data_IF_950802437749
#
_entry.id   IF_950802437749
#
_cell.length_a   1.000
_cell.length_b   1.000
_cell.length_c   1.000
_cell.angle_alpha   90.00
_cell.angle_beta   90.00
_cell.angle_gamma   90.00
#
_symmetry.space_group_name_H-M   'P 1'
#
loop_
_entity.id
_entity.type
_entity.pdbx_description
1 polymer ?
#
# COMPACT_ATOMS: atom_id res chain seq x y z
N UNK A 1 8.77 -0.16 12.84
CA UNK A 1 9.23 -0.32 13.95
C UNK A 1 9.83 -0.51 14.75
N UNK A 2 11.65 -0.83 14.47
CA UNK A 2 12.58 -0.97 15.21
C UNK A 2 13.22 0.33 15.35
N UNK A 3 13.13 0.94 16.66
CA UNK A 3 13.06 2.06 17.24
C UNK A 3 13.26 2.96 18.35
N UNK A 4 11.81 2.92 18.19
CA UNK A 4 10.71 4.37 19.01
C UNK A 4 11.22 3.58 21.10
N UNK A 5 11.66 4.27 22.07
CA UNK A 5 11.56 4.18 23.02
C UNK A 5 10.68 5.16 24.00
N UNK A 6 9.48 3.92 24.69
CA UNK A 6 8.51 4.72 25.26
C UNK A 6 9.24 6.12 26.93
N UNK A 7 9.02 7.01 26.56
CA UNK A 7 9.33 7.83 27.61
C UNK A 7 7.96 8.06 28.76
N UNK A 8 6.84 8.43 28.12
CA UNK A 8 5.76 8.56 28.83
C UNK A 8 4.53 9.03 28.69
N UNK A 9 3.89 9.78 28.72
CA UNK A 9 2.43 10.07 28.07
C UNK A 9 2.27 12.00 28.21
N UNK A 10 1.77 12.34 27.46
CA UNK A 10 1.87 13.78 27.54
C UNK A 10 0.28 13.99 27.52
N UNK A 11 -0.61 14.53 28.34
CA UNK A 11 -2.41 14.55 28.19
C UNK A 11 -2.75 13.56 27.61
N UNK A 12 -2.45 12.37 28.47
CA UNK A 12 -3.25 10.93 27.76
C UNK A 12 -2.24 10.17 26.85
N UNK A 13 -1.79 11.10 25.89
CA UNK A 13 -1.08 10.30 24.40
C UNK A 13 0.35 9.84 24.80
N UNK A 14 0.44 8.40 24.51
CA UNK A 14 1.62 7.53 24.41
C UNK A 14 2.95 8.62 23.70
N UNK A 15 3.59 8.74 24.49
CA UNK A 15 5.15 9.68 24.41
C UNK A 15 6.24 8.81 23.76
N UNK A 16 6.77 8.67 22.83
CA UNK A 16 8.00 7.97 22.09
C UNK A 16 9.20 8.74 21.80
N UNK A 17 10.23 8.49 21.89
CA UNK A 17 11.28 9.12 21.09
C UNK A 17 12.29 7.84 20.71
N UNK A 18 12.79 8.33 18.96
CA UNK A 18 13.04 7.43 18.12
C UNK A 18 14.61 7.44 18.13
N UNK A 19 15.71 6.53 18.34
CA UNK A 19 16.62 6.66 18.67
C UNK A 19 17.42 7.63 17.72
N UNK A 20 16.92 7.76 16.07
CA UNK A 20 17.39 9.53 15.52
C UNK A 20 17.51 10.22 16.52
N UNK A 21 16.79 10.71 17.21
CA UNK A 21 16.72 11.70 18.41
C UNK A 21 18.21 12.20 19.07
N UNK A 22 18.40 11.01 18.91
CA UNK A 22 19.74 10.66 19.87
C UNK A 22 21.09 11.60 19.24
N UNK A 23 20.68 11.76 18.07
CA UNK A 23 22.07 11.37 16.75
C UNK A 23 21.98 13.43 17.21
N UNK A 24 21.17 14.29 17.63
CA UNK A 24 20.72 15.77 17.62
C UNK A 24 21.33 15.71 18.48
N UNK A 25 20.93 14.97 19.94
CA UNK A 25 21.42 15.23 20.87
C UNK A 25 22.96 15.15 20.93
N UNK A 26 23.26 14.28 20.57
CA UNK A 26 24.66 13.71 20.17
C UNK A 26 25.81 15.25 19.35
N UNK A 27 24.95 15.61 18.42
CA UNK A 27 25.72 16.80 17.75
C UNK A 27 25.86 18.15 18.86
N UNK A 28 24.37 18.19 19.36
CA UNK A 28 24.55 19.69 20.09
C UNK A 28 25.02 19.50 21.18
N UNK A 29 25.64 17.81 21.62
CA UNK A 29 26.91 18.22 23.13
C UNK A 29 27.65 17.98 21.97
N UNK A 30 28.32 17.94 20.99
CA UNK A 30 29.83 17.96 20.55
C UNK A 30 29.96 19.59 20.30
N UNK A 31 28.77 20.33 19.51
CA UNK A 31 28.61 21.62 19.19
C UNK A 31 28.81 22.45 20.22
N UNK A 32 28.22 22.25 21.56
CA UNK A 32 28.43 23.47 22.13
C UNK A 32 27.91 23.07 23.75
N UNK A 33 28.54 22.02 24.32
CA UNK A 33 28.34 20.72 25.22
C UNK A 33 26.98 21.34 25.89
N UNK A 34 27.08 21.58 27.13
CA UNK A 34 25.84 21.60 28.42
C UNK A 34 24.73 22.87 27.54
N UNK A 35 25.21 23.77 27.21
CA UNK A 35 24.70 24.66 26.37
C UNK A 35 23.73 24.57 25.27
N UNK A 36 24.82 23.64 24.75
CA UNK A 36 23.88 23.56 22.94
C UNK A 36 22.83 22.74 23.41
N UNK A 37 23.67 21.58 24.15
CA UNK A 37 22.17 20.41 24.64
C UNK A 37 21.16 21.80 25.27
N UNK A 38 21.10 22.33 26.42
CA UNK A 38 20.37 23.18 26.51
C UNK A 38 18.76 23.70 25.64
N UNK A 39 20.08 24.22 24.26
CA UNK A 39 19.30 24.87 23.54
C UNK A 39 18.48 23.69 22.84
N UNK A 40 18.74 22.51 22.30
CA UNK A 40 17.96 21.57 21.18
C UNK A 40 16.92 20.86 22.09
N UNK A 41 17.60 20.89 23.89
CA UNK A 41 16.02 20.42 24.48
C UNK A 41 15.07 21.38 24.33
N UNK A 42 15.00 22.65 24.46
CA UNK A 42 14.05 24.07 24.23
C UNK A 42 13.56 24.07 22.86
N UNK A 43 14.40 23.96 21.79
CA UNK A 43 13.77 23.52 19.98
C UNK A 43 12.81 22.04 20.31
N UNK A 44 13.55 21.11 20.62
CA UNK A 44 12.31 19.88 20.88
C UNK A 44 11.35 20.51 21.86
N UNK A 45 11.24 20.97 22.83
CA UNK A 45 9.88 21.32 23.30
C UNK A 45 9.22 22.24 22.50
N UNK A 46 9.79 23.36 21.74
CA UNK A 46 8.77 23.78 20.89
C UNK A 46 7.98 22.77 19.75
N UNK A 47 9.02 22.09 19.48
CA UNK A 47 8.27 20.86 18.93
C UNK A 47 7.45 20.30 19.20
N UNK A 48 7.59 20.19 20.21
CA UNK A 48 6.34 18.62 21.38
C UNK A 48 5.47 19.97 21.61
N UNK A 49 5.53 21.17 21.40
CA UNK A 49 4.54 21.48 21.57
C UNK A 49 3.19 22.69 20.28
N UNK A 50 4.13 22.04 19.22
CA UNK A 50 3.69 22.11 17.84
C UNK A 50 2.76 21.29 18.05
N UNK A 51 3.61 19.71 18.04
CA UNK A 51 2.42 18.32 17.93
C UNK A 51 1.34 18.28 18.84
N UNK A 52 1.67 19.05 20.40
CA UNK A 52 0.26 19.03 20.74
C UNK A 52 -0.64 19.50 20.46
N UNK A 53 -0.74 21.14 19.85
CA UNK A 53 -1.32 22.07 18.96
C UNK A 53 -2.73 20.87 18.53
N UNK A 54 -1.49 20.01 17.25
CA UNK A 54 -2.32 19.45 16.22
C UNK A 54 -3.46 17.98 16.82
N UNK A 55 -2.74 17.94 18.04
CA UNK A 55 -3.42 16.40 18.84
C UNK A 55 -4.71 16.94 19.73
N UNK A 56 -4.87 18.56 20.56
CA UNK A 56 -5.70 18.50 21.07
C UNK A 56 -6.57 19.03 20.07
N UNK A 57 -6.47 19.48 18.94
CA UNK A 57 -7.40 20.02 17.74
C UNK A 57 -7.91 18.56 17.37
N UNK A 58 -7.02 17.79 16.86
CA UNK A 58 -7.62 16.24 16.63
C UNK A 58 -8.61 15.90 17.40
N UNK A 59 -8.31 15.92 18.81
CA UNK A 59 -8.92 15.20 20.26
C UNK A 59 -10.43 16.14 20.21
N UNK A 60 -10.51 17.53 20.00
CA UNK A 60 -11.87 17.89 20.29
C UNK A 60 -12.66 17.81 19.18
N UNK A 61 -11.85 17.17 17.73
CA UNK A 61 -12.88 16.94 16.55
C UNK A 61 -13.22 15.38 17.11
N UNK A 62 -13.15 14.30 18.19
CA UNK A 62 -13.33 13.35 18.22
C UNK A 62 -12.28 12.06 16.95
N UNK A 63 -11.31 12.51 17.11
CA UNK A 63 -10.20 11.79 16.35
C UNK A 63 -9.22 11.83 17.58
N UNK A 64 -9.13 10.52 17.74
CA UNK A 64 -8.53 9.67 18.91
C UNK A 64 -6.25 9.64 18.05
N UNK A 65 -5.69 10.13 19.37
CA UNK A 65 -4.22 10.52 18.94
C UNK A 65 -3.79 8.97 19.50
N UNK A 66 -2.81 8.57 18.61
CA UNK A 66 -2.31 7.17 18.81
C UNK A 66 -0.92 7.07 19.83
N UNK A 67 -0.18 7.71 19.34
CA UNK A 67 0.93 8.75 19.84
C UNK A 67 1.72 9.57 19.18
N UNK A 68 2.75 10.34 20.33
CA UNK A 68 3.52 11.50 19.69
C UNK A 68 4.88 10.55 19.38
N UNK A 69 5.52 10.83 18.46
CA UNK A 69 7.00 10.53 18.24
C UNK A 69 7.90 11.57 18.30
N UNK A 70 9.19 12.04 18.56
CA UNK A 70 10.29 12.55 18.37
C UNK A 70 11.41 11.48 17.48
N UNK A 71 12.11 12.84 16.70
CA UNK A 71 12.93 11.92 15.79
C UNK A 71 13.79 13.28 15.40
N UNK A 72 15.07 12.83 14.63
CA UNK A 72 15.80 13.38 13.86
C UNK A 72 15.02 14.62 13.19
N UNK A 73 14.04 14.51 12.60
CA UNK A 73 13.24 15.66 11.53
C UNK A 73 12.28 16.29 12.47
N UNK A 74 11.86 16.31 13.90
CA UNK A 74 10.88 16.63 14.33
C UNK A 74 9.97 16.07 15.25
N UNK A 75 8.96 15.93 14.99
CA UNK A 75 7.51 15.45 15.63
C UNK A 75 6.93 14.28 14.77
N UNK A 76 6.48 13.33 15.10
CA UNK A 76 5.22 12.91 14.59
C UNK A 76 4.06 12.48 15.36
N UNK A 77 2.47 13.04 14.81
CA UNK A 77 1.27 12.78 16.01
C UNK A 77 0.85 11.79 14.81
N UNK A 78 0.47 10.37 15.59
CA UNK A 78 0.02 9.41 15.00
C UNK A 78 -1.77 9.59 15.17
N UNK A 79 -2.32 9.71 14.58
CA UNK A 79 -3.56 9.69 14.63
C UNK A 79 -4.30 8.27 14.23
N UNK A 80 -5.67 8.08 15.07
CA UNK A 80 -6.73 7.22 14.89
C UNK A 80 -7.55 6.48 13.48
N UNK A 81 -7.57 7.90 12.81
CA UNK A 81 -7.88 8.45 11.99
C UNK A 81 -7.66 9.48 10.92
N UNK A 82 -8.46 9.55 9.88
CA UNK A 82 -8.18 10.75 9.04
C UNK A 82 -9.31 11.59 9.21
N UNK A 83 -9.39 12.86 9.37
CA UNK A 83 -10.23 13.62 9.44
C UNK A 83 -11.49 13.55 8.26
N UNK A 84 -12.90 13.45 8.96
CA UNK A 84 -13.80 13.86 8.07
C UNK A 84 -14.62 14.25 7.25
N UNK A 85 -13.81 15.85 6.93
CA UNK A 85 -14.54 16.54 6.31
C UNK A 85 -12.93 17.97 6.35
N UNK A 86 -13.11 18.49 4.59
CA UNK A 86 -12.22 19.29 4.57
C UNK A 86 -11.95 20.44 5.61
N UNK A 87 -12.73 21.00 6.49
CA UNK A 87 -12.74 21.97 7.72
C UNK A 87 -11.80 21.31 8.61
N UNK A 88 -12.21 20.06 9.09
CA UNK A 88 -11.40 20.05 10.44
C UNK A 88 -9.98 19.04 10.04
N UNK A 89 -9.81 18.75 8.61
CA UNK A 89 -8.53 18.83 8.24
C UNK A 89 -7.40 19.54 8.23
N UNK A 90 -8.31 21.18 7.39
CA UNK A 90 -7.46 22.36 7.82
C UNK A 90 -7.06 22.44 9.28
N UNK A 91 -8.50 22.48 10.00
CA UNK A 91 -7.68 23.03 11.53
C UNK A 91 -7.15 22.20 12.43
N UNK A 92 -6.83 20.91 12.06
CA UNK A 92 -5.70 19.96 12.35
C UNK A 92 -4.44 20.33 11.80
N UNK A 93 -4.14 20.91 11.18
CA UNK A 93 -3.13 20.85 10.38
C UNK A 93 -2.80 22.48 10.36
N UNK A 94 -3.86 23.80 10.51
CA UNK A 94 -3.14 24.90 10.96
C UNK A 94 -2.63 24.52 12.55
N UNK A 95 -2.81 23.60 13.13
CA UNK A 95 -2.42 23.99 14.96
C UNK A 95 -1.43 24.28 15.25
N UNK A 96 -0.58 23.23 14.75
CA UNK A 96 0.71 23.39 14.95
C UNK A 96 1.90 24.69 14.93
N UNK A 97 1.13 25.08 13.26
CA UNK A 97 2.20 26.30 13.12
C UNK A 97 1.73 27.32 13.95
N UNK A 98 -0.25 27.25 14.36
CA UNK A 98 -0.45 28.54 15.00
C UNK A 98 0.33 28.52 16.57
N UNK A 99 0.62 27.52 17.41
CA UNK A 99 1.13 26.97 18.46
C UNK A 99 2.42 28.02 18.00
N UNK A 100 3.53 27.47 17.52
CA UNK A 100 4.80 28.05 17.16
C UNK A 100 4.52 29.77 16.88
N UNK A 101 3.91 30.21 16.36
CA UNK A 101 3.14 31.58 15.66
C UNK A 101 2.96 32.66 17.22
N UNK A 102 2.42 31.92 18.12
CA UNK A 102 1.67 32.28 19.26
C UNK A 102 2.79 32.22 20.33
N UNK A 103 3.48 30.80 20.61
CA UNK A 103 4.63 31.20 21.14
C UNK A 103 6.04 32.27 20.15
N UNK A 104 5.80 32.20 19.01
CA UNK A 104 6.98 33.56 18.66
C UNK A 104 6.24 34.41 19.24
N UNK A 105 5.35 35.19 19.13
CA UNK A 105 4.83 36.63 19.72
C UNK A 105 4.82 36.99 21.22
N UNK A 106 5.09 35.60 21.78
CA UNK A 106 5.32 35.34 23.50
C UNK A 106 6.73 36.06 23.87
N UNK A 107 7.59 35.18 23.02
CA UNK A 107 8.61 35.41 23.53
C UNK A 107 9.26 36.45 22.95
N UNK A 108 9.21 37.06 21.63
CA UNK A 108 8.95 38.38 21.33
C UNK A 108 8.66 39.60 22.57
N UNK A 109 7.32 39.40 22.82
CA UNK A 109 6.95 40.80 24.01
C UNK A 109 7.86 40.44 25.29
N UNK A 110 8.47 38.90 25.64
CA UNK A 110 9.25 38.62 26.77
C UNK A 110 9.90 39.39 26.56
N UNK A 111 11.03 39.04 25.34
CA UNK A 111 12.17 39.50 25.28
C UNK A 111 12.09 41.60 24.94
N UNK A 112 11.33 41.89 24.73
CA UNK A 112 10.87 43.52 24.37
C UNK A 112 11.14 43.84 26.02
N UNK A 113 10.10 43.25 26.73
CA UNK A 113 9.65 43.98 28.32
C UNK A 113 11.27 43.67 29.32
N UNK A 114 12.25 42.69 28.70
CA UNK A 114 13.30 42.42 29.34
C UNK A 114 14.26 43.58 28.89
N UNK A 115 13.88 44.06 27.73
CA UNK A 115 14.97 45.45 27.04
C UNK A 115 14.58 46.25 27.48
N UNK A 116 13.51 46.75 27.92
CA UNK A 116 12.98 47.69 28.64
C UNK A 116 13.50 47.94 29.99
N UNK A 117 13.58 46.73 30.99
CA UNK A 117 13.40 46.35 32.11
C UNK A 117 15.25 46.32 32.47
N UNK A 118 16.08 45.95 31.36
CA UNK A 118 17.40 45.86 31.13
C UNK A 118 18.07 47.37 31.52
N UNK A 119 17.39 48.11 31.26
CA UNK A 119 17.65 49.74 31.82
C UNK A 119 18.19 50.50 33.07
N UNK A 120 17.17 49.42 34.15
CA UNK A 120 16.67 48.82 35.66
C UNK A 120 18.11 47.83 36.41
N UNK A 121 18.22 46.77 35.77
CA UNK A 121 19.15 46.12 36.19
C UNK A 121 19.65 45.02 35.51
N UNK A 122 20.76 44.71 35.72
CA UNK A 122 22.03 43.82 33.94
C UNK A 122 21.85 42.34 34.25
N UNK A 123 20.82 42.08 35.43
CA UNK A 123 20.47 40.32 34.74
C UNK A 123 19.78 39.42 33.83
N UNK A 124 19.39 40.82 33.25
CA UNK A 124 18.52 40.59 31.74
C UNK A 124 19.30 40.24 30.48
N UNK A 125 20.42 39.70 29.93
CA UNK A 125 21.48 40.01 28.60
C UNK A 125 20.87 37.83 28.49
N UNK A 126 21.18 36.85 29.51
CA UNK A 126 21.24 35.82 29.03
C UNK A 126 19.79 35.12 28.57
N UNK A 127 18.63 35.95 29.34
CA UNK A 127 17.55 35.36 29.45
C UNK A 127 16.85 36.05 28.24
N UNK A 128 17.26 37.18 28.04
CA UNK A 128 17.19 37.89 26.74
C UNK A 128 17.60 37.16 25.41
N UNK A 129 18.50 36.45 25.09
CA UNK A 129 19.15 35.51 24.58
C UNK A 129 18.48 34.03 23.92
N UNK A 130 18.35 33.39 25.46
CA UNK A 130 17.49 32.53 25.05
C UNK A 130 15.82 32.90 25.11
N UNK A 131 15.22 33.76 25.17
CA UNK A 131 14.30 33.77 24.47
C UNK A 131 13.96 34.64 23.55
N UNK A 132 15.44 35.11 22.80
CA UNK A 132 15.11 35.69 21.77
C UNK A 132 15.46 34.34 20.68
N UNK A 133 16.29 33.28 21.12
CA UNK A 133 16.52 32.51 19.87
C UNK A 133 15.04 31.59 19.77
N UNK A 134 14.69 31.35 21.45
CA UNK A 134 12.85 30.47 21.16
C UNK A 134 12.04 31.17 20.49
N UNK A 135 12.15 32.60 20.23
CA UNK A 135 11.12 33.45 19.16
C UNK A 135 11.67 33.02 17.83
N UNK A 136 12.78 33.09 18.04
CA UNK A 136 13.11 32.99 16.46
C UNK A 136 13.31 31.39 15.83
N UNK A 137 13.71 30.64 16.47
CA UNK A 137 12.81 29.20 16.15
C UNK A 137 11.79 29.14 16.15
N UNK A 138 10.84 29.52 16.54
CA UNK A 138 9.50 29.24 16.18
C UNK A 138 9.08 30.12 15.38
N UNK A 139 9.48 31.37 15.00
CA UNK A 139 9.13 31.56 14.13
C UNK A 139 9.72 30.85 12.56
N UNK A 140 11.11 30.45 12.66
CA UNK A 140 10.86 29.52 11.47
C UNK A 140 9.92 28.60 11.38
N UNK A 141 9.62 27.33 12.81
CA UNK A 141 9.30 25.98 12.52
C UNK A 141 7.83 26.47 11.56
N UNK A 142 7.24 27.78 12.29
CA UNK A 142 5.77 27.87 11.87
C UNK A 142 5.64 28.19 10.66
N UNK A 143 6.46 29.15 10.01
CA UNK A 143 6.68 29.53 8.57
C UNK A 143 7.14 28.48 8.02
N UNK A 144 8.31 27.33 8.33
CA UNK A 144 8.61 26.28 7.53
C UNK A 144 7.54 25.06 7.39
N UNK A 145 6.40 24.73 8.54
CA UNK A 145 5.38 23.79 8.60
C UNK A 145 4.77 24.48 7.48
N UNK A 146 4.43 25.86 7.47
CA UNK A 146 3.58 26.13 6.69
C UNK A 146 4.13 26.26 4.71
N UNK A 147 4.97 25.36 4.06
CA UNK A 147 5.12 25.55 3.24
C UNK A 147 3.71 24.94 2.48
N UNK A 148 3.57 25.30 1.22
CA UNK A 148 2.30 24.46 0.86
C UNK A 148 2.85 22.95 0.05
N UNK A 149 3.17 22.15 0.80
CA UNK A 149 3.47 20.92 -0.03
C UNK A 149 3.65 19.86 0.94
N UNK A 150 3.20 18.39 0.72
CA UNK A 150 3.52 17.67 1.56
C UNK A 150 5.03 17.09 1.65
N UNK A 151 5.57 16.84 2.64
CA UNK A 151 4.41 16.12 4.17
C UNK A 151 4.12 17.18 5.13
N UNK A 152 4.51 18.44 4.79
CA UNK A 152 4.49 19.74 5.72
C UNK A 152 3.29 20.36 6.14
N UNK A 153 2.62 20.68 6.96
CA UNK A 153 1.62 21.40 7.80
C UNK A 153 1.01 22.09 6.34
N UNK A 154 1.64 22.96 5.86
CA UNK A 154 0.83 23.75 4.52
C UNK A 154 0.27 22.72 3.56
N UNK A 155 1.12 21.99 3.06
CA UNK A 155 0.80 20.59 2.14
C UNK A 155 -0.76 20.26 2.61
N UNK A 156 -1.19 19.90 3.91
CA UNK A 156 -2.24 19.48 4.84
C UNK A 156 -3.34 20.37 5.31
N UNK A 157 -2.75 21.29 4.87
CA UNK A 157 -3.68 22.90 4.46
C UNK A 157 -4.38 23.04 3.00
N UNK A 158 -2.74 22.81 1.99
CA UNK A 158 -3.11 23.16 1.11
C UNK A 158 -4.49 22.01 0.64
N UNK A 159 -3.91 20.70 1.14
CA UNK A 159 -4.99 19.21 0.39
C UNK A 159 -6.27 19.69 0.62
N UNK A 160 -6.13 20.20 2.33
CA UNK A 160 -8.07 20.41 2.96
C UNK A 160 -8.50 21.70 1.93
N UNK A 161 -7.70 22.27 1.52
CA UNK A 161 -8.33 23.77 0.86
C UNK A 161 -8.59 23.48 -0.37
N UNK A 162 -8.06 22.49 -1.98
CA UNK A 162 -8.52 22.20 -2.74
C UNK A 162 -9.17 20.99 -2.72
N UNK A 163 -9.59 20.30 -1.40
CA UNK A 163 -10.75 19.58 -1.09
C UNK A 163 -12.09 20.18 -0.81
N UNK A 164 -12.23 21.40 0.03
CA UNK A 164 -13.13 22.14 0.15
C UNK A 164 -13.76 22.77 -1.24
N UNK A 165 -12.70 23.10 -2.13
CA UNK A 165 -12.82 23.61 -3.41
C UNK A 165 -13.62 22.86 -4.61
N UNK A 166 -13.09 21.51 -4.58
CA UNK A 166 -13.40 20.85 -5.53
C UNK A 166 -14.46 19.88 -4.77
N UNK A 167 -14.62 19.53 -3.78
CA UNK A 167 -15.32 18.58 -3.24
C UNK A 167 -15.01 16.84 -3.40
N UNK A 168 -13.61 17.13 -3.61
CA UNK A 168 -13.06 15.84 -4.09
C UNK A 168 -11.15 15.27 -3.25
N UNK A 169 -11.49 14.83 -1.79
CA UNK A 169 -10.69 14.25 -1.14
C UNK A 169 -9.16 13.98 -2.40
N UNK A 170 -9.55 13.24 -3.07
CA UNK A 170 -7.99 12.47 -3.95
C UNK A 170 -7.53 14.05 -4.17
N UNK A 171 -8.61 14.80 -5.46
CA UNK A 171 -7.30 15.95 -5.72
C UNK A 171 -6.79 17.27 -5.07
N UNK A 172 -7.28 17.46 -3.75
CA UNK A 172 -6.20 17.62 -2.88
C UNK A 172 -5.06 16.94 -2.30
N UNK A 173 -5.08 15.96 -2.23
CA UNK A 173 -3.93 14.84 -2.01
C UNK A 173 -2.93 14.77 -2.88
N UNK A 174 -3.73 14.92 -4.53
CA UNK A 174 -2.57 14.85 -5.30
C UNK A 174 -2.02 16.14 -5.90
N UNK A 175 -2.79 17.00 -5.37
CA UNK A 175 -2.33 18.35 -5.70
C UNK A 175 -1.25 19.16 -4.69
N UNK A 176 -1.46 18.48 -3.71
CA UNK A 176 -0.47 18.97 -2.29
C UNK A 176 0.53 17.90 -2.36
N UNK A 177 0.39 16.76 -2.78
CA UNK A 177 1.69 16.37 -3.31
C UNK A 177 2.65 16.41 -4.62
N UNK A 178 2.04 17.25 -4.96
CA UNK A 178 2.92 17.72 -6.24
C UNK A 178 3.00 18.55 -6.36
N UNK A 179 3.02 19.59 -5.37
CA UNK A 179 3.74 21.03 -5.06
C UNK A 179 4.86 20.11 -3.95
N UNK A 180 4.79 19.63 -3.21
CA UNK A 180 5.72 19.11 -2.17
C UNK A 180 6.61 18.44 -2.79
N UNK A 181 6.44 17.60 -4.61
CA UNK A 181 7.39 17.05 -5.08
C UNK A 181 8.48 18.29 -6.14
N UNK A 182 7.32 19.48 -6.25
CA UNK A 182 8.51 20.69 -7.06
C UNK A 182 8.79 21.85 -6.44
N UNK A 183 8.50 21.68 -4.80
CA UNK A 183 9.22 22.27 -3.88
C UNK A 183 10.72 21.42 -2.74
N UNK A 184 10.21 20.08 -3.52
CA UNK A 184 11.75 19.16 -3.00
C UNK A 184 12.69 19.00 -4.20
N UNK A 185 12.25 18.99 -5.33
CA UNK A 185 13.03 18.84 -6.53
C UNK A 185 13.55 20.49 -6.54
N UNK A 186 12.80 21.52 -6.25
CA UNK A 186 13.60 22.40 -6.64
C UNK A 186 14.56 22.70 -5.29
N UNK A 187 14.37 22.43 -4.11
CA UNK A 187 15.77 22.33 -2.93
C UNK A 187 16.33 21.25 -3.43
N UNK A 188 16.57 20.14 -3.86
CA UNK A 188 17.38 19.58 -4.23
C UNK A 188 18.36 20.58 -5.31
N UNK A 189 17.74 20.78 -6.68
CA UNK A 189 18.27 21.86 -7.31
C UNK A 189 19.30 23.02 -7.07
N UNK A 190 18.88 23.63 -5.66
CA UNK A 190 19.83 24.55 -5.01
C UNK A 190 20.76 23.98 -4.01
N UNK A 191 20.33 23.23 -3.55
CA UNK A 191 21.57 22.52 -2.79
C UNK A 191 22.62 21.91 -3.73
N UNK A 192 22.37 20.95 -4.94
CA UNK A 192 23.87 20.94 -6.16
C UNK A 192 24.24 21.95 -6.73
N UNK A 193 23.55 23.07 -7.17
CA UNK A 193 24.09 24.17 -7.69
C UNK A 193 25.54 24.76 -6.50
N UNK A 194 24.32 25.08 -5.26
CA UNK A 194 25.19 25.78 -4.57
C UNK A 194 26.64 25.40 -3.96
N UNK A 195 27.08 23.52 -4.35
CA UNK A 195 28.15 22.64 -4.09
C UNK A 195 28.98 23.54 -5.41
N UNK A 196 28.34 23.67 -6.55
CA UNK A 196 29.27 24.54 -7.47
C UNK A 196 29.60 25.94 -7.37
N UNK A 197 29.71 26.43 -5.90
CA UNK A 197 29.34 27.80 -5.99
C UNK A 197 29.00 28.87 -6.79
N UNK A 198 27.80 27.79 -7.22
CA UNK A 198 26.40 28.89 -8.06
C UNK A 198 25.17 29.19 -7.27
N UNK A 199 25.60 30.57 -6.57
CA UNK A 199 24.50 30.94 -5.89
C UNK A 199 23.02 31.37 -6.68
N UNK A 200 21.99 30.89 -6.53
CA UNK A 200 20.63 31.12 -7.23
C UNK A 200 20.06 32.42 -6.19
N UNK A 201 19.90 33.40 -7.05
CA UNK A 201 19.11 34.91 -6.57
C UNK A 201 17.73 34.66 -6.97
N UNK A 202 17.01 34.76 -6.13
CA UNK A 202 15.27 34.72 -6.50
C UNK A 202 14.74 36.06 -5.73
N UNK A 203 14.31 36.82 -6.44
CA UNK A 203 13.52 38.15 -6.07
C UNK A 203 14.80 39.04 -5.44
N UNK A 204 15.90 38.80 -5.67
CA UNK A 204 17.08 39.87 -5.20
C UNK A 204 17.62 39.20 -3.77
N UNK A 205 16.94 37.98 -3.58
CA UNK A 205 17.59 37.64 -2.35
C UNK A 205 18.71 36.40 -2.88
N UNK A 206 19.91 36.21 -2.37
CA UNK A 206 20.64 35.10 -2.65
C UNK A 206 20.43 33.82 -1.74
N UNK A 207 20.09 32.88 -2.51
CA UNK A 207 19.56 31.46 -1.83
C UNK A 207 20.42 30.33 -2.05
N UNK A 208 21.15 29.98 -1.17
CA UNK A 208 22.01 28.88 -1.07
C UNK A 208 21.86 27.58 -0.13
N UNK A 209 21.97 26.59 -0.70
CA UNK A 209 21.66 25.35 -0.30
C UNK A 209 22.94 24.85 0.29
N UNK A 210 22.56 24.06 1.63
CA UNK A 210 23.50 23.07 2.36
C UNK A 210 23.22 21.56 2.85
N UNK A 211 24.08 21.37 3.05
CA UNK A 211 23.66 19.62 3.06
C UNK A 211 22.28 19.55 3.91
N UNK A 212 22.14 19.90 4.41
CA UNK A 212 20.77 20.33 5.78
C UNK A 212 19.46 20.70 4.66
N UNK A 213 19.55 21.21 3.55
CA UNK A 213 18.30 21.53 2.64
C UNK A 213 18.68 20.36 1.69
N UNK A 214 19.34 19.78 1.45
CA UNK A 214 19.34 18.60 0.46
C UNK A 214 18.80 17.42 1.41
N UNK A 215 19.02 17.32 2.40
CA UNK A 215 18.84 16.26 3.45
C UNK A 215 16.46 16.33 3.53
N UNK A 216 16.49 17.74 3.78
CA UNK A 216 15.07 17.81 3.51
C UNK A 216 14.28 18.14 2.73
N UNK A 217 14.67 18.15 1.28
CA UNK A 217 14.35 18.07 -0.05
C UNK A 217 14.01 16.49 -0.17
N UNK A 218 14.91 15.39 0.08
CA UNK A 218 15.09 14.14 -0.27
C UNK A 218 14.29 13.77 0.34
N UNK A 219 13.16 14.13 2.31
CA UNK A 219 12.78 13.31 2.52
C UNK A 219 11.06 14.39 2.20
N UNK A 220 11.26 15.39 1.59
CA UNK A 220 9.91 15.92 0.95
C UNK A 220 9.54 15.02 0.14
N UNK A 221 10.52 14.56 -0.92
CA UNK A 221 9.81 13.83 -2.51
C UNK A 221 9.68 12.24 -1.29
N UNK A 222 10.60 11.81 -0.97
CA UNK A 222 10.21 10.59 -0.31
C UNK A 222 8.53 10.48 -0.01
N UNK A 223 8.42 11.51 1.21
CA UNK A 223 7.02 11.25 1.73
C UNK A 223 6.00 11.92 0.93
N UNK A 224 6.45 12.39 -0.35
CA UNK A 224 5.02 12.94 -0.87
C UNK A 224 4.72 11.97 -1.90
N UNK A 225 5.71 11.04 -2.18
CA UNK A 225 5.03 9.45 -3.50
C UNK A 225 4.42 8.94 -2.78
N UNK A 226 4.83 8.36 -1.47
CA UNK A 226 4.10 7.12 -0.65
C UNK A 226 2.93 7.26 -0.65
N UNK A 227 2.31 8.64 -0.06
CA UNK A 227 0.65 8.88 -0.20
C UNK A 227 -0.19 8.43 -1.11
N UNK A 228 0.46 8.71 -2.11
CA UNK A 228 -0.21 8.63 -3.48
C UNK A 228 -0.45 6.98 -3.94
N UNK A 229 0.66 6.24 -3.83
CA UNK A 229 0.72 4.93 -4.38
C UNK A 229 -0.28 3.52 -4.02
N UNK A 230 -0.34 3.82 -2.69
CA UNK A 230 -0.96 3.32 -2.03
C UNK A 230 -2.52 2.66 -2.41
N UNK A 231 -3.04 3.93 -2.48
CA UNK A 231 -4.34 4.77 -2.13
C UNK A 231 -4.62 3.69 -4.27
N UNK A 232 -3.73 4.30 -4.92
CA UNK A 232 -4.11 4.29 -6.18
C UNK A 232 -3.90 2.64 -6.22
N UNK A 233 -2.31 2.31 -5.94
CA UNK A 233 -2.72 0.58 -5.93
C UNK A 233 -4.22 -0.23 -5.16
N UNK A 234 -4.57 0.31 -4.47
CA UNK A 234 -5.91 -0.41 -3.76
C UNK A 234 -6.81 -0.11 -4.82
N UNK A 235 -7.08 1.09 -5.39
CA UNK A 235 -8.01 0.96 -6.58
C UNK A 235 -7.85 0.68 -7.72
N UNK A 236 -6.58 0.52 -7.81
CA UNK A 236 -5.86 -0.74 -9.42
C UNK A 236 -6.63 -2.17 -8.98
N UNK A 237 -6.09 -2.80 -7.52
CA UNK A 237 -6.41 -3.90 -7.70
C UNK A 237 -8.04 -4.17 -7.43
N UNK A 238 -8.87 -3.29 -6.91
CA UNK A 238 -9.89 -3.58 -6.62
C UNK A 238 -10.82 -3.70 -8.10
N UNK A 239 -10.65 -2.81 -9.29
CA UNK A 239 -10.52 -2.63 -10.70
C UNK A 239 -10.36 -3.52 -11.34
N UNK A 240 -9.10 -3.82 -11.16
CA UNK A 240 -8.82 -5.59 -11.67
C UNK A 240 -9.83 -6.37 -11.64
N UNK A 241 -10.17 -6.59 -9.84
CA UNK A 241 -10.90 -7.65 -9.48
C UNK A 241 -12.11 -7.59 -10.18
N UNK A 242 -12.86 -6.01 -10.05
CA UNK A 242 -13.98 -6.19 -10.54
C UNK A 242 -14.18 -6.48 -12.18
N UNK A 243 -13.36 -5.94 -13.14
CA UNK A 243 -12.93 -6.47 -14.61
C UNK A 243 -13.19 -7.78 -14.64
N UNK A 244 -12.75 -8.86 -13.79
CA UNK A 244 -12.87 -10.63 -13.92
C UNK A 244 -14.02 -10.69 -12.97
N UNK A 245 -14.50 -10.14 -11.80
CA UNK A 245 -15.82 -11.01 -11.55
C UNK A 245 -17.13 -10.37 -11.65
N UNK A 246 -17.07 -8.96 -12.16
CA UNK A 246 -18.76 -8.46 -12.29
C UNK A 246 -18.65 -8.59 -13.68
N UNK A 247 -18.72 -9.54 -14.54
CA UNK A 247 -18.78 -10.01 -15.48
C UNK A 247 -18.64 -11.87 -16.36
N UNK A 248 -19.48 -12.57 -17.02
CA UNK A 248 -19.59 -13.52 -17.21
C UNK A 248 -18.17 -13.72 -18.26
N UNK A 249 -17.21 -14.58 -17.73
CA UNK A 249 -16.13 -15.16 -18.35
C UNK A 249 -16.24 -15.38 -19.66
N UNK A 250 -15.69 -14.96 -21.09
CA UNK A 250 -15.82 -15.54 -22.62
C UNK A 250 -14.45 -15.94 -22.71
N UNK A 251 -15.30 -17.62 -23.03
CA UNK A 251 -13.95 -18.98 -23.23
C UNK A 251 -14.55 -18.62 -24.61
N UNK A 252 -13.31 -19.03 -25.40
CA UNK A 252 -12.45 -19.03 -27.20
C UNK A 252 -12.18 -20.34 -27.38
N UNK A 253 -12.38 -20.76 -28.34
CA UNK A 253 -11.65 -22.00 -28.86
C UNK A 253 -10.73 -21.17 -29.64
N UNK A 254 -9.39 -21.86 -29.04
CA UNK A 254 -8.05 -21.28 -29.59
C UNK A 254 -6.80 -22.64 -30.09
N UNK A 255 -5.70 -22.09 -31.34
CA UNK A 255 -4.95 -23.33 -31.30
C UNK A 255 -3.64 -22.94 -30.43
N UNK A 256 -3.10 -23.69 -30.14
CA UNK A 256 -1.50 -23.89 -29.55
C UNK A 256 -0.37 -22.86 -30.00
N UNK A 257 -0.54 -23.02 -31.71
CA UNK A 257 0.24 -22.49 -32.56
C UNK A 257 -0.05 -20.93 -32.49
N UNK A 258 -0.93 -20.56 -32.23
CA UNK A 258 -0.98 -18.43 -31.43
C UNK A 258 -0.48 -18.23 -30.67
N UNK A 259 0.36 -18.73 -29.60
CA UNK A 259 1.19 -18.90 -28.71
C UNK A 259 1.89 -18.95 -28.54
N UNK A 260 3.21 -17.97 -28.77
CA UNK A 260 4.64 -18.46 -28.77
C UNK A 260 5.43 -18.75 -27.49
N UNK A 261 4.69 -18.23 -26.26
CA UNK A 261 5.73 -18.41 -25.38
C UNK A 261 5.52 -20.13 -24.62
N UNK A 262 4.71 -20.68 -25.63
CA UNK A 262 3.81 -22.08 -24.99
C UNK A 262 5.03 -23.27 -24.27
N UNK A 263 5.09 -23.51 -23.76
CA UNK A 263 5.99 -24.64 -23.42
C UNK A 263 5.18 -26.31 -23.84
N UNK A 264 5.01 -26.31 -25.21
CA UNK A 264 4.83 -27.08 -25.97
C UNK A 264 5.17 -28.86 -25.20
N UNK A 265 6.37 -29.08 -24.77
CA UNK A 265 6.67 -30.45 -24.30
C UNK A 265 6.07 -30.43 -23.24
N UNK A 266 5.95 -29.38 -22.19
CA UNK A 266 4.96 -29.62 -20.79
C UNK A 266 3.53 -30.23 -21.60
N UNK A 267 2.88 -29.83 -22.54
CA UNK A 267 1.39 -29.85 -22.34
C UNK A 267 1.78 -31.38 -23.49
N UNK A 268 2.47 -31.39 -24.03
CA UNK A 268 2.54 -32.77 -25.02
C UNK A 268 2.42 -34.14 -24.08
N UNK A 269 3.47 -33.99 -23.65
CA UNK A 269 3.96 -34.42 -21.95
C UNK A 269 2.49 -34.99 -20.91
N UNK A 270 1.67 -33.95 -20.27
CA UNK A 270 0.83 -34.17 -19.88
C UNK A 270 -0.38 -34.22 -20.69
N UNK A 271 -0.26 -34.02 -21.33
CA UNK A 271 -1.71 -35.06 -22.07
C UNK A 271 -1.13 -36.50 -22.49
N UNK A 272 -0.48 -37.12 -23.05
CA UNK A 272 0.05 -37.75 -22.95
C UNK A 272 0.02 -39.52 -21.40
N UNK A 273 0.24 -38.54 -19.86
CA UNK A 273 -0.28 -38.95 -19.05
C UNK A 273 -1.20 -39.21 -18.66
N UNK A 274 -2.09 -38.29 -18.76
CA UNK A 274 -4.13 -37.96 -18.49
C UNK A 274 -4.38 -39.01 -19.73
N UNK A 275 -4.16 -39.24 -20.87
CA UNK A 275 -3.95 -40.26 -21.98
C UNK A 275 -4.35 -41.58 -21.47
N UNK A 276 -3.69 -41.78 -20.82
CA UNK A 276 -3.12 -43.06 -19.74
C UNK A 276 -3.92 -43.32 -18.53
N UNK A 277 -4.23 -42.69 -18.54
CA UNK A 277 -4.91 -42.56 -16.96
C UNK A 277 -6.64 -42.61 -17.72
N UNK A 278 -6.91 -42.49 -18.40
CA UNK A 278 -8.04 -42.16 -19.30
C UNK A 278 -8.71 -41.12 -19.54
N UNK A 279 -8.12 -39.96 -19.94
CA UNK A 279 -8.36 -39.03 -20.30
C UNK A 279 -8.28 -38.54 -21.86
N UNK A 280 -9.41 -37.46 -22.57
CA UNK A 280 -9.28 -37.36 -24.06
C UNK A 280 -9.21 -36.17 -24.12
N UNK A 281 -9.08 -35.51 -25.08
CA UNK A 281 -8.46 -34.31 -25.35
C UNK A 281 -9.69 -33.81 -26.05
N UNK A 282 -10.61 -32.95 -25.31
CA UNK A 282 -11.31 -32.02 -26.25
C UNK A 282 -11.47 -30.85 -26.77
N UNK A 283 -10.37 -29.78 -26.30
CA UNK A 283 -10.21 -28.67 -27.37
C UNK A 283 -9.23 -27.78 -26.42
N UNK A 284 -8.60 -26.64 -27.37
CA UNK A 284 -7.58 -26.25 -26.51
C UNK A 284 -8.21 -24.64 -26.69
N UNK A 285 -8.12 -24.03 -25.05
CA UNK A 285 -9.27 -22.52 -25.55
C UNK A 285 -8.34 -21.65 -24.21
N UNK A 286 -9.15 -20.50 -24.18
CA UNK A 286 -8.29 -19.03 -24.11
C UNK A 286 -9.92 -18.79 -23.10
N UNK A 287 -9.37 -18.43 -21.75
CA UNK A 287 -10.36 -17.45 -21.56
C UNK A 287 -9.95 -15.83 -21.32
N UNK A 288 -11.02 -14.72 -22.33
CA UNK A 288 -10.52 -13.72 -23.03
C UNK A 288 -10.54 -12.54 -22.08
N UNK A 289 -11.45 -12.80 -20.85
CA UNK A 289 -11.84 -12.23 -20.14
C UNK A 289 -10.83 -12.06 -19.19
N UNK A 290 -10.02 -12.60 -18.56
CA UNK A 290 -9.26 -12.61 -17.56
C UNK A 290 -7.91 -11.96 -19.05
N UNK A 291 -7.75 -12.17 -20.16
CA UNK A 291 -6.71 -12.05 -20.62
C UNK A 291 -6.66 -10.29 -21.03
N UNK A 292 -8.27 -9.45 -21.64
CA UNK A 292 -8.95 -8.37 -21.43
C UNK A 292 -8.57 -7.77 -20.09
N UNK A 293 -8.59 -8.26 -18.86
CA UNK A 293 -8.08 -7.42 -18.13
C UNK A 293 -7.15 -7.17 -17.74
N UNK A 294 -6.12 -7.91 -18.14
CA UNK A 294 -4.67 -7.49 -18.32
C UNK A 294 -3.75 -7.73 -18.75
N UNK A 295 -3.60 -6.55 -20.09
CA UNK A 295 -3.05 -6.98 -21.02
C UNK A 295 -1.74 -6.89 -21.05
N UNK A 296 -1.01 -6.34 -19.77
CA UNK A 296 0.28 -6.66 -19.58
C UNK A 296 0.58 -7.92 -19.10
N UNK A 297 -0.26 -8.62 -18.94
CA UNK A 297 -0.30 -10.52 -18.93
C UNK A 297 -0.23 -11.25 -20.33
N UNK A 298 0.85 -12.47 -20.29
CA UNK A 298 0.56 -13.09 -21.53
C UNK A 298 -0.46 -13.49 -21.90
N UNK A 299 -1.38 -14.27 -23.17
CA UNK A 299 -2.49 -14.70 -22.93
C UNK A 299 -2.08 -16.11 -22.07
N UNK A 300 -3.20 -16.44 -21.97
CA UNK A 300 -3.03 -18.28 -21.42
C UNK A 300 -4.11 -19.26 -22.07
N UNK A 301 -3.12 -20.22 -22.51
CA UNK A 301 -3.93 -21.33 -23.53
C UNK A 301 -3.95 -22.14 -22.23
N UNK A 302 -5.66 -22.92 -21.71
CA UNK A 302 -5.87 -23.87 -21.49
C UNK A 302 -6.70 -25.09 -22.40
N UNK A 303 -5.39 -26.19 -22.06
CA UNK A 303 -6.06 -27.69 -22.62
C UNK A 303 -7.22 -28.25 -21.95
N UNK A 304 -8.10 -28.65 -22.45
CA UNK A 304 -9.14 -28.99 -22.10
C UNK A 304 -9.32 -30.68 -22.41
N UNK A 305 -9.14 -31.62 -21.52
CA UNK A 305 -9.29 -32.95 -21.36
C UNK A 305 -10.49 -33.49 -20.39
N UNK A 306 -11.17 -34.19 -21.39
CA UNK A 306 -12.50 -35.42 -20.37
C UNK A 306 -11.98 -36.13 -20.28
N UNK A 307 -12.48 -37.00 -18.51
CA UNK A 307 -12.06 -38.05 -18.08
C UNK A 307 -13.02 -39.08 -18.95
N UNK A 308 -12.83 -40.84 -19.18
CA UNK A 308 -13.76 -42.07 -19.51
C UNK A 308 -14.79 -41.89 -19.34
N UNK A 309 -14.91 -41.51 -17.98
CA UNK A 309 -16.24 -41.76 -17.32
C UNK A 309 -17.48 -40.15 -17.57
N UNK A 310 -16.97 -39.47 -17.74
CA UNK A 310 -17.36 -37.95 -18.44
C UNK A 310 -17.84 -37.08 -17.38
N UNK A 311 -17.03 -37.25 -15.85
CA UNK A 311 -17.21 -36.85 -14.78
C UNK A 311 -16.35 -35.66 -14.48
N UNK A 312 -15.47 -35.52 -14.74
CA UNK A 312 -14.11 -34.89 -14.55
C UNK A 312 -13.45 -34.53 -15.81
N UNK A 313 -13.57 -32.67 -15.74
CA UNK A 313 -13.14 -32.03 -17.09
C UNK A 313 -11.26 -31.84 -16.21
N UNK A 314 -10.48 -31.78 -16.92
CA UNK A 314 -8.84 -31.67 -16.59
C UNK A 314 -8.68 -30.79 -17.92
N UNK A 315 -8.03 -29.32 -16.89
CA UNK A 315 -7.56 -27.94 -17.56
C UNK A 315 -6.13 -27.88 -17.29
N UNK A 316 -5.26 -28.05 -17.97
CA UNK A 316 -3.62 -28.34 -18.23
C UNK A 316 -3.30 -26.63 -19.11
N UNK A 317 -2.33 -25.87 -17.91
CA UNK A 317 -1.97 -24.68 -18.05
C UNK A 317 -0.83 -23.94 -18.22
N UNK A 318 -0.64 -22.80 -18.69
CA UNK A 318 1.26 -22.37 -17.46
C UNK A 318 0.98 -20.84 -17.63
N UNK A 319 1.51 -20.41 -16.16
CA UNK A 319 1.95 -19.21 -16.43
C UNK A 319 3.41 -18.70 -17.00
N UNK A 320 3.81 -17.83 -18.25
CA UNK A 320 4.70 -17.25 -18.49
C UNK A 320 5.25 -16.56 -17.41
N UNK A 321 6.54 -16.76 -17.02
CA UNK A 321 7.67 -16.59 -15.65
C UNK A 321 8.33 -15.35 -16.84
N UNK A 322 8.61 -14.19 -15.97
CA UNK A 322 9.79 -13.56 -16.18
C UNK A 322 10.89 -13.98 -16.57
N UNK A 323 12.21 -13.78 -17.65
CA UNK A 323 13.45 -14.26 -18.06
C UNK A 323 13.88 -14.84 -16.40
N UNK A 324 14.26 -13.32 -15.33
CA UNK A 324 14.51 -13.54 -14.52
C UNK A 324 14.21 -14.55 -13.25
N UNK A 325 13.06 -14.84 -13.52
CA UNK A 325 12.58 -15.72 -12.81
C UNK A 325 12.71 -17.33 -13.53
N UNK A 326 13.33 -17.06 -14.75
CA UNK A 326 13.40 -18.26 -15.05
C UNK A 326 14.87 -19.01 -14.97
N UNK A 327 15.60 -17.68 -14.83
CA UNK A 327 17.06 -18.03 -14.40
C UNK A 327 17.26 -18.84 -13.39
N UNK A 328 16.38 -17.76 -12.31
CA UNK A 328 16.55 -18.37 -10.87
C UNK A 328 16.43 -19.56 -10.75
N UNK A 329 14.77 -20.09 -11.19
CA UNK A 329 14.93 -21.54 -11.35
C UNK A 329 15.75 -22.53 -12.04
N UNK A 330 16.61 -22.10 -13.15
CA UNK A 330 17.58 -22.66 -13.57
C UNK A 330 19.01 -23.23 -12.47
N UNK A 331 19.44 -21.86 -11.39
CA UNK A 331 20.15 -22.24 -11.07
C UNK A 331 19.40 -22.87 -9.25
N UNK A 332 18.23 -23.18 -9.31
CA UNK A 332 17.47 -23.86 -7.92
C UNK A 332 17.61 -22.71 -6.77
N UNK A 333 17.24 -21.71 -6.94
CA UNK A 333 16.91 -20.42 -6.20
C UNK A 333 15.86 -20.08 -6.20
N UNK A 334 14.81 -20.67 -6.98
CA UNK A 334 13.46 -20.64 -7.44
C UNK A 334 12.60 -21.30 -7.19
N UNK A 335 11.23 -21.84 -6.79
CA UNK A 335 10.66 -23.03 -7.01
C UNK A 335 10.05 -23.18 -8.52
N UNK A 336 9.90 -24.63 -9.16
CA UNK A 336 9.77 -25.07 -10.28
C UNK A 336 8.22 -24.58 -10.30
N UNK A 337 7.60 -23.63 -10.43
CA UNK A 337 6.20 -23.26 -10.58
C UNK A 337 5.84 -22.52 -11.72
N UNK A 338 4.53 -22.33 -11.83
CA UNK A 338 3.78 -21.67 -13.19
C UNK A 338 2.93 -22.89 -14.10
N UNK A 339 3.36 -24.10 -14.01
CA UNK A 339 2.44 -25.02 -14.61
C UNK A 339 1.46 -25.43 -13.52
N UNK A 340 0.46 -25.91 -14.30
CA UNK A 340 -1.01 -25.65 -13.43
C UNK A 340 -1.61 -27.61 -14.34
N UNK A 341 -2.01 -28.36 -13.81
CA UNK A 341 -3.11 -29.12 -13.93
C UNK A 341 -4.33 -28.88 -12.97
N UNK A 342 -5.55 -28.54 -13.38
CA UNK A 342 -6.63 -28.51 -12.52
C UNK A 342 -7.66 -29.61 -12.78
N UNK A 343 -8.28 -30.22 -12.06
CA UNK A 343 -9.06 -31.55 -12.19
C UNK A 343 -10.53 -30.70 -11.43
N UNK A 344 -11.85 -30.60 -12.28
CA UNK A 344 -12.88 -30.15 -11.79
C UNK A 344 -14.13 -31.02 -12.53
N UNK A 345 -14.90 -31.33 -11.40
CA UNK A 345 -16.29 -32.42 -11.40
C UNK A 345 -17.70 -31.69 -10.86
N UNK A 346 -18.64 -31.06 -11.66
CA UNK A 346 -19.72 -30.37 -10.83
C UNK A 346 -20.65 -31.71 -10.66
N UNK A 347 -21.50 -31.11 -9.83
CA UNK A 347 -22.88 -32.17 -9.24
C UNK A 347 -24.61 -31.73 -9.51
N UNK A 348 -25.13 -32.32 -8.86
CA UNK A 348 -26.44 -32.36 -9.19
C UNK A 348 -27.11 -30.83 -8.57
N UNK A 349 -26.46 -30.90 -7.39
CA UNK A 349 -26.99 -30.01 -6.71
C UNK A 349 -25.80 -28.60 -6.92
N UNK A 350 -25.04 -28.16 -7.65
CA UNK A 350 -24.20 -27.45 -7.98
C UNK A 350 -23.16 -26.94 -6.92
N UNK A 351 -22.67 -28.53 -6.96
CA UNK A 351 -21.59 -28.37 -6.00
C UNK A 351 -20.29 -28.47 -7.01
N UNK A 352 -19.29 -27.67 -6.55
CA UNK A 352 -17.80 -28.33 -7.58
C UNK A 352 -16.80 -28.52 -6.32
N UNK A 353 -15.88 -29.93 -6.69
CA UNK A 353 -15.09 -30.76 -6.74
C UNK A 353 -13.62 -29.69 -7.64
N UNK A 354 -12.88 -29.39 -6.93
CA UNK A 354 -12.02 -28.72 -7.42
C UNK A 354 -10.70 -29.58 -6.68
N UNK A 355 -9.55 -30.25 -7.99
CA UNK A 355 -8.05 -30.63 -7.35
C UNK A 355 -7.20 -30.10 -8.19
N UNK A 356 -6.26 -29.27 -7.42
CA UNK A 356 -5.31 -28.50 -8.06
C UNK A 356 -4.15 -28.94 -7.77
N UNK A 357 -2.86 -29.45 -8.55
CA UNK A 357 -1.22 -29.45 -7.94
C UNK A 357 -0.59 -27.86 -8.08
N UNK A 358 -0.97 -26.66 -7.96
CA UNK A 358 -0.53 -25.77 -8.17
C UNK A 358 -0.04 -24.72 -7.01
N UNK A 359 1.80 -25.35 -6.70
CA UNK A 359 2.24 -24.49 -5.50
C UNK A 359 1.75 -22.63 -5.99
N UNK A 360 1.35 -22.26 -4.38
CA UNK A 360 1.31 -20.74 -4.01
C UNK A 360 0.72 -20.14 -4.93
N UNK A 361 -0.25 -19.88 -6.31
CA UNK A 361 -0.56 -19.34 -7.14
C UNK A 361 -2.28 -18.75 -6.71
N UNK A 362 -2.71 -19.82 -6.24
CA UNK A 362 -4.05 -19.35 -5.68
C UNK A 362 -4.58 -19.68 -4.01
N UNK A 363 -4.21 -18.56 -3.68
CA UNK A 363 -4.77 -18.37 -1.83
C UNK A 363 -5.62 -17.95 -1.75
N UNK A 364 -6.83 -17.79 -2.88
CA UNK A 364 -7.99 -17.18 -2.38
C UNK A 364 -9.04 -17.99 -1.49
N UNK A 365 -9.80 -17.02 -0.84
CA UNK A 365 -10.92 -17.46 -0.05
C UNK A 365 -11.72 -18.73 -0.18
N UNK A 366 -12.08 -19.33 0.52
CA UNK A 366 -12.72 -20.62 -0.13
C UNK A 366 -13.98 -19.92 -0.72
N UNK A 367 -14.80 -20.32 -1.36
CA UNK A 367 -16.13 -20.31 -2.20
C UNK A 367 -17.19 -21.14 -1.90
N UNK A 368 -18.31 -20.46 -1.27
CA UNK A 368 -19.14 -21.13 -1.39
C UNK A 368 -19.61 -22.04 -2.50
N UNK A 369 -20.32 -23.45 -1.92
CA UNK A 369 -20.48 -24.60 -3.22
C UNK A 369 -19.11 -25.45 -4.03
N UNK A 370 -17.82 -24.74 -3.42
CA UNK A 370 -16.39 -25.48 -4.15
C UNK A 370 -15.29 -25.62 -3.30
N UNK A 371 -15.82 -27.08 -3.37
CA UNK A 371 -14.82 -27.90 -2.33
C UNK A 371 -12.81 -28.12 -3.10
N UNK A 372 -12.44 -27.09 -2.44
CA UNK A 372 -10.98 -27.12 -3.29
C UNK A 372 -10.05 -27.99 -2.58
N UNK A 373 -9.52 -28.80 -3.45
CA UNK A 373 -7.95 -29.54 -2.67
C UNK A 373 -7.01 -29.17 -3.49
N UNK A 374 -5.57 -28.66 -2.59
CA UNK A 374 -4.47 -28.59 -3.46
C UNK A 374 -3.43 -29.59 -3.13
N UNK A 375 -3.01 -30.05 -3.65
CA UNK A 375 -1.62 -30.87 -3.76
C UNK A 375 -0.18 -30.49 -4.05
N UNK A 376 0.70 -30.96 -3.29
CA UNK A 376 1.85 -29.94 -3.49
C UNK A 376 2.48 -30.24 -4.98
N UNK A 377 3.39 -29.03 -5.88
CA UNK A 377 3.26 -29.00 -6.90
C UNK A 377 4.43 -30.40 -7.55
N UNK A 378 4.96 -31.26 -6.56
CA UNK A 378 5.57 -32.32 -7.11
C UNK A 378 4.94 -33.88 -7.00
N UNK A 379 3.83 -33.37 -6.28
CA UNK A 379 2.50 -34.65 -6.89
C UNK A 379 2.47 -34.97 -8.41
N UNK A 380 2.46 -36.57 -8.42
CA UNK A 380 2.48 -36.82 -9.86
C UNK A 380 1.12 -37.03 -10.25
N UNK A 381 0.87 -36.57 -11.73
CA UNK A 381 -0.02 -36.72 -11.97
C UNK A 381 -1.33 -37.81 -11.87
N UNK A 382 -0.82 -38.85 -11.53
CA UNK A 382 -1.67 -39.99 -11.29
C UNK A 382 -1.93 -40.04 -9.73
N UNK A 383 -1.32 -39.18 -9.08
CA UNK A 383 -1.78 -38.94 -7.63
C UNK A 383 -2.56 -37.91 -7.45
N UNK A 384 -2.67 -36.68 -8.07
CA UNK A 384 -3.98 -35.71 -8.31
C UNK A 384 -4.63 -36.53 -9.02
N UNK A 385 -5.21 -37.11 -10.01
CA UNK A 385 -6.09 -38.02 -10.40
C UNK A 385 -6.81 -39.02 -9.87
N UNK A 386 -6.02 -39.74 -9.38
CA UNK A 386 -6.65 -40.22 -8.01
C UNK A 386 -6.96 -39.88 -6.62
N UNK A 387 -6.36 -38.68 -6.24
CA UNK A 387 -6.95 -37.81 -4.90
C UNK A 387 -8.53 -37.30 -5.46
N UNK A 388 -8.51 -36.30 -6.75
CA UNK A 388 -9.77 -36.62 -7.76
C UNK A 388 -10.75 -37.39 -7.29
N UNK A 389 -10.68 -38.60 -7.81
CA UNK A 389 -11.20 -39.89 -8.17
C UNK A 389 -11.76 -40.10 -7.16
N UNK A 390 -11.29 -40.51 -5.69
CA UNK A 390 -11.74 -40.99 -4.60
C UNK A 390 -12.96 -39.73 -4.11
N UNK A 391 -12.41 -38.40 -4.37
CA UNK A 391 -13.34 -37.30 -4.19
C UNK A 391 -14.81 -37.55 -4.53
N UNK A 392 -14.65 -37.60 -5.86
CA UNK A 392 -15.84 -37.98 -6.88
C UNK A 392 -16.55 -39.19 -6.15
N UNK A 393 -15.86 -39.90 -6.25
CA UNK A 393 -16.47 -41.33 -5.69
C UNK A 393 -17.50 -41.60 -4.69
N UNK A 394 -16.72 -40.80 -3.62
CA UNK A 394 -17.75 -40.46 -2.49
C UNK A 394 -18.61 -39.74 -2.09
N UNK A 395 -18.20 -38.48 -2.91
CA UNK A 395 -19.80 -38.00 -3.13
C UNK A 395 -20.51 -38.46 -3.99
N UNK A 396 -20.03 -38.86 -5.13
CA UNK A 396 -21.22 -39.47 -6.33
C UNK A 396 -22.74 -39.97 -6.15
N UNK A 397 -22.52 -41.11 -4.60
CA UNK A 397 -23.71 -42.10 -4.56
C UNK A 397 -24.72 -40.76 -3.48
N UNK A 398 -24.65 -39.89 -3.51
CA UNK A 398 -25.10 -38.82 -2.49
C UNK A 398 -25.71 -38.05 -3.20
N UNK A 399 -24.86 -37.22 -4.22
CA UNK A 399 -25.58 -36.13 -5.13
C UNK A 399 -24.59 -36.82 -6.15
N UNK A 400 -25.20 -37.26 -7.37
CA UNK A 400 -25.00 -37.54 -8.75
C UNK A 400 -24.04 -36.73 -9.29
N UNK A 401 -22.42 -37.18 -9.99
CA UNK A 401 -21.38 -35.66 -10.67
C UNK A 401 -22.36 -35.66 -12.12
N UNK A 402 -22.67 -34.63 -12.87
CA UNK A 402 -22.87 -34.62 -13.92
C UNK A 402 -22.19 -34.92 -14.84
N UNK A 403 -22.46 -35.33 -16.41
CA UNK A 403 -22.30 -35.84 -17.64
C UNK A 403 -21.48 -34.75 -18.44
N UNK A 404 -20.48 -34.66 -18.31
CA UNK A 404 -20.51 -33.91 -20.33
C UNK A 404 -20.03 -34.87 -21.21
N UNK A 405 -20.42 -34.33 -22.14
CA UNK A 405 -20.57 -35.29 -23.31
C UNK A 405 -19.21 -34.04 -24.44
N UNK A 406 -19.58 -32.68 -24.30
CA UNK A 406 -18.69 -32.68 -25.04
C UNK A 406 -18.11 -30.91 -25.14
N UNK A 407 -17.29 -29.95 -25.86
CA UNK A 407 -16.53 -29.40 -25.49
C UNK A 407 -17.50 -28.20 -24.77
N UNK A 408 -18.89 -28.13 -25.48
CA UNK A 408 -19.83 -27.15 -25.07
C UNK A 408 -20.33 -26.74 -23.85
N UNK A 409 -20.44 -28.03 -23.35
CA UNK A 409 -20.91 -28.71 -22.09
C UNK A 409 -20.22 -28.27 -20.94
N UNK A 410 -18.41 -28.54 -21.22
CA UNK A 410 -17.11 -28.11 -20.56
C UNK A 410 -17.42 -26.80 -20.61
N UNK A 411 -17.91 -25.82 -21.46
CA UNK A 411 -17.56 -24.31 -21.06
C UNK A 411 -18.73 -23.70 -20.39
N UNK A 412 -20.22 -24.85 -20.63
CA UNK A 412 -21.38 -24.47 -19.82
C UNK A 412 -20.88 -24.67 -18.37
N UNK A 413 -20.43 -25.57 -17.75
CA UNK A 413 -19.26 -26.02 -16.41
C UNK A 413 -18.53 -24.81 -16.23
N UNK A 414 -17.40 -24.91 -17.09
CA UNK A 414 -16.87 -23.42 -16.65
C UNK A 414 -17.95 -22.02 -15.74
N UNK A 415 -18.53 -21.73 -16.94
CA UNK A 415 -19.79 -20.29 -16.56
C UNK A 415 -20.42 -20.67 -15.53
N UNK A 416 -20.76 -21.48 -15.20
CA UNK A 416 -21.42 -21.93 -13.94
C UNK A 416 -20.61 -22.60 -12.52
N UNK A 417 -19.13 -22.30 -12.64
CA UNK A 417 -18.26 -22.32 -11.73
C UNK A 417 -17.69 -21.02 -11.72
N UNK A 418 -17.63 -20.26 -12.82
CA UNK A 418 -16.79 -18.54 -12.68
C UNK A 418 -18.24 -18.14 -11.80
N UNK A 419 -19.57 -18.61 -12.34
CA UNK A 419 -20.80 -17.55 -11.48
C UNK A 419 -21.51 -17.47 -10.31
N UNK A 420 -20.40 -18.93 -9.61
CA UNK A 420 -20.32 -19.00 -8.50
C UNK A 420 -19.44 -18.02 -7.89
N UNK A 421 -18.41 -17.93 -8.36
CA UNK A 421 -16.84 -17.03 -7.98
C UNK A 421 -17.21 -15.81 -8.09
N UNK A 422 -17.83 -15.32 -9.14
CA UNK A 422 -18.46 -14.36 -9.13
C UNK A 422 -19.30 -13.44 -8.26
N UNK A 423 -20.24 -14.27 -8.17
CA UNK A 423 -21.74 -13.96 -7.02
C UNK A 423 -20.90 -13.85 -5.73
N UNK A 424 -20.05 -14.44 -5.90
CA UNK A 424 -19.58 -14.98 -4.17
C UNK A 424 -18.56 -13.44 -3.85
N UNK A 425 -17.69 -13.32 -4.74
CA UNK A 425 -16.56 -11.88 -4.76
C UNK A 425 -17.63 -10.67 -5.15
N UNK A 426 -18.46 -10.52 -5.80
CA UNK A 426 -19.90 -9.46 -5.84
C UNK A 426 -20.10 -8.92 -4.48
N UNK A 427 -20.63 -9.77 -3.66
CA UNK A 427 -21.12 -10.09 -2.42
C UNK A 427 -20.21 -9.72 -1.25
N UNK A 428 -19.21 -9.51 -1.46
CA UNK A 428 -17.68 -8.91 -0.51
C UNK A 428 -17.82 -7.74 -0.96
N UNK A 429 -18.24 -6.95 -2.15
CA UNK A 429 -17.67 -6.12 -3.03
C UNK A 429 -16.03 -6.39 -3.36
N UNK A 430 -16.10 -7.70 -4.49
CA UNK A 430 -15.16 -8.16 -5.00
C UNK A 430 -13.82 -8.11 -4.45
N UNK A 431 -13.21 -7.17 -3.70
CA UNK A 431 -11.75 -7.46 -3.28
C UNK A 431 -12.18 -7.49 -1.23
N UNK A 432 -11.33 -8.04 -0.76
CA UNK A 432 -11.39 -8.23 1.00
C UNK A 432 -9.76 -7.80 1.66
N UNK A 433 -10.07 -7.06 2.43
CA UNK A 433 -8.20 -6.81 3.31
C UNK A 433 -7.91 -8.22 3.45
N UNK A 434 -8.69 -9.40 3.94
CA UNK A 434 -8.23 -10.72 4.22
C UNK A 434 -7.76 -11.46 2.42
N UNK A 435 -8.14 -11.42 1.80
CA UNK A 435 -7.62 -11.70 0.29
C UNK A 435 -6.26 -10.93 0.17
N UNK A 436 -6.54 -9.54 0.02
CA UNK A 436 -5.15 -9.15 0.54
C UNK A 436 -3.96 -9.74 0.75
N UNK A 437 -4.19 -9.68 2.24
CA UNK A 437 -3.34 -10.19 3.30
C UNK A 437 -2.60 -11.63 2.82
N UNK A 438 -4.05 -12.93 2.36
CA UNK A 438 -3.68 -14.44 2.36
C UNK A 438 -2.76 -14.32 0.76
N UNK A 439 -2.75 -13.09 -0.14
CA UNK A 439 -1.83 -12.85 -1.23
C UNK A 439 -0.53 -12.53 -0.88
N UNK A 440 -0.23 -11.91 0.31
CA UNK A 440 0.78 -11.26 1.02
C UNK A 440 2.08 -12.69 1.09
N UNK A 441 3.28 -11.91 0.50
CA UNK A 441 4.09 -13.10 0.44
C UNK A 441 4.89 -12.54 2.25
N UNK A 442 5.62 -13.56 2.74
CA UNK A 442 6.22 -13.73 3.76
C UNK A 442 7.45 -12.11 3.58
N UNK A 443 7.62 -11.72 4.22
CA UNK A 443 7.74 -10.42 4.62
C UNK A 443 7.12 -8.92 3.86
N UNK A 444 6.06 -9.30 3.38
CA UNK A 444 4.90 -8.28 2.90
C UNK A 444 3.70 -7.90 3.32
N UNK A 445 3.79 -8.63 4.91
CA UNK A 445 2.83 -8.21 5.74
C UNK A 445 1.98 -6.69 6.25
N UNK A 446 3.05 -6.20 6.41
CA UNK A 446 3.39 -4.47 6.74
C UNK A 446 2.45 -3.65 5.79
N UNK A 447 2.60 -4.27 4.12
CA UNK A 447 2.62 -3.31 3.08
C UNK A 447 1.03 -4.29 2.52
N UNK A 448 0.71 -5.10 3.03
CA UNK A 448 -0.71 -6.25 2.53
C UNK A 448 -1.60 -5.23 3.91
N UNK A 449 -1.06 -4.89 4.83
CA UNK A 449 -1.90 -4.30 5.94
C UNK A 449 -2.23 -3.02 5.61
N UNK A 450 -1.29 -2.10 5.12
CA UNK A 450 -1.79 -0.61 4.98
C UNK A 450 -2.62 -0.37 3.32
N UNK A 451 -2.50 -1.57 2.77
CA UNK A 451 -3.03 -1.80 1.45
C UNK A 451 -4.61 -2.28 2.20
N UNK A 452 -4.45 -3.02 2.67
CA UNK A 452 -5.62 -3.58 2.81
C UNK A 452 -6.82 -1.68 3.62
N UNK A 453 -6.08 -1.71 4.79
CA UNK A 453 -6.73 -0.49 5.28
C UNK A 453 -7.02 0.57 4.19
N UNK A 454 -5.85 0.46 3.26
CA UNK A 454 -6.62 2.09 1.93
C UNK A 454 -7.80 1.46 0.89
N UNK A 455 -7.90 0.21 1.04
CA UNK A 455 -8.95 -0.73 0.44
C UNK A 455 -10.25 -0.14 0.94
N UNK A 456 -10.65 -0.63 2.67
CA UNK A 456 -11.43 -0.32 3.06
C UNK A 456 -12.31 1.01 3.40
N UNK A 457 -10.85 1.99 3.19
CA UNK A 457 -10.93 3.47 2.95
C UNK A 457 -11.82 3.98 1.65
N UNK A 458 -11.60 2.91 0.63
CA UNK A 458 -11.93 3.39 -0.06
C UNK A 458 -12.92 2.97 -0.65
N UNK A 459 -13.37 1.73 -0.17
CA UNK A 459 -14.63 1.53 -0.34
C UNK A 459 -15.87 2.04 0.64
N UNK A 460 -15.63 2.66 1.98
CA UNK A 460 -16.19 3.37 2.80
C UNK A 460 -16.90 4.70 2.05
N UNK A 461 -15.64 5.27 1.49
CA UNK A 461 -15.55 6.73 0.41
C UNK A 461 -16.63 6.50 -0.77
N UNK A 462 -16.78 5.06 -1.25
CA UNK A 462 -17.90 4.71 -2.56
C UNK A 462 -19.11 4.93 -1.82
N UNK A 463 -19.31 3.61 -0.94
CA UNK A 463 -20.54 3.99 -0.28
C UNK A 463 -21.02 4.91 -0.01
N UNK A 464 -20.75 6.66 0.29
CA UNK A 464 -21.24 7.33 1.06
C UNK A 464 -21.45 8.45 -0.61
N UNK A 465 -21.08 8.38 -1.49
CA UNK A 465 -21.40 9.12 -2.88
C UNK A 465 -22.59 8.15 -3.48
N UNK A 466 -22.63 6.97 -3.68
CA UNK A 466 -24.27 6.46 -3.85
C UNK A 466 -25.01 6.56 -2.62
#
# INVERSE_FOLDING_TARGET
MNGNLRVGSLFGIPFYIHLSWFLVVGFAMFSGGIIGLGFALLVFSSVVAHELGHSLVAIRQGIGVKSITLFLFGGLASFEKEPKTASAAFWVAIAGPAVNLILFGLFTVIVLLTALASIAVPLSAPLALIFGFLAYINLILGLFNLIPGLPLDGGHILKALVWKITGKPKQGLVFASRMGQIIGCFGVAISILSLFNMPLVLFGIPISGGIWTFIISLFMLQNASHSTDVNQAAEELLDYHKKIYSQQHEFVQVDAQDFSHLDLKFYQQTQRQLERLGFEKLADMEDVTISKANRSQPRILIRVMLSRDRRTVAGIFHFPLPLLVKALQAIGLAPKGGKTIDLESEFEDGTFLTTSNTQGFDNSSPFPKIERQQLPGTASISELVRAHRIRVRDLNPHTPALIIRNFDQAIAMQHRLESLKNSHKEAQGYLTREDIQRQAKKGQEAAAEVLGDALDDLKARKSQEE
#
